data_IF_998208568682
#
_entry.id   IF_998208568682
#
_cell.length_a   1.000
_cell.length_b   1.000
_cell.length_c   1.000
_cell.angle_alpha   90.00
_cell.angle_beta   90.00
_cell.angle_gamma   90.00
#
_symmetry.space_group_name_H-M   'P 1'
#
loop_
_entity.id
_entity.type
_entity.pdbx_description
1 polymer ?
#
# COMPACT_ATOMS: atom_id res chain seq x y z
N UNK A 1 -1.28 -1.85 -10.61
CA UNK A 1 -1.80 -1.48 -11.64
C UNK A 1 -3.47 -1.49 -11.40
N UNK A 2 -3.91 -0.46 -10.90
CA UNK A 2 -6.21 -0.90 -10.65
C UNK A 2 -6.47 0.00 -11.66
N UNK A 3 -7.29 -0.68 -12.09
CA UNK A 3 -8.13 0.15 -13.18
C UNK A 3 -9.96 -0.41 -13.08
N UNK A 4 -11.06 0.56 -12.90
CA UNK A 4 -11.81 0.51 -12.68
C UNK A 4 -12.75 0.78 -13.50
N UNK A 5 -13.55 0.12 -14.26
CA UNK A 5 -14.74 0.16 -15.36
C UNK A 5 -15.96 0.12 -14.96
N UNK A 6 -16.40 1.24 -15.51
CA UNK A 6 -18.24 0.99 -15.14
C UNK A 6 -18.87 0.12 -16.41
N UNK A 7 -20.00 -1.23 -16.21
CA UNK A 7 -20.22 -1.23 -17.32
C UNK A 7 -21.79 -1.70 -17.35
N UNK A 8 -22.47 -0.77 -17.60
CA UNK A 8 -24.10 -0.43 -17.13
C UNK A 8 -24.10 -0.64 -15.62
N UNK A 9 -24.82 -1.47 -14.27
CA UNK A 9 -24.65 -1.30 -13.35
C UNK A 9 -23.34 -1.97 -12.62
N UNK A 10 -22.95 -2.90 -13.46
CA UNK A 10 -21.52 -3.08 -12.77
C UNK A 10 -20.40 -2.84 -12.65
N UNK A 11 -19.47 -2.79 -11.81
CA UNK A 11 -17.98 -1.95 -11.33
C UNK A 11 -17.36 -3.19 -11.24
N UNK A 12 -16.30 -3.08 -12.65
CA UNK A 12 -15.41 -4.27 -13.18
C UNK A 12 -13.99 -3.74 -12.34
N UNK A 13 -13.41 -3.99 -11.78
CA UNK A 13 -11.92 -3.70 -11.18
C UNK A 13 -11.04 -5.14 -11.62
N UNK A 14 -9.81 -4.60 -11.70
CA UNK A 14 -8.34 -4.73 -12.76
C UNK A 14 -7.53 -4.73 -11.39
N UNK A 15 -6.79 -5.62 -11.06
CA UNK A 15 -5.67 -5.04 -9.79
C UNK A 15 -4.44 -6.06 -10.49
N UNK A 16 -3.56 -5.36 -10.88
CA UNK A 16 -2.38 -6.24 -11.29
C UNK A 16 -1.38 -5.89 -10.00
N UNK A 17 -0.81 -7.13 -9.79
CA UNK A 17 0.47 -7.41 -8.50
C UNK A 17 1.49 -7.95 -9.10
N UNK A 18 2.57 -7.31 -8.52
CA UNK A 18 3.42 -8.12 -8.58
C UNK A 18 4.73 -7.84 -7.35
N UNK A 19 5.11 -9.31 -7.61
CA UNK A 19 5.92 -9.53 -6.16
C UNK A 19 7.23 -10.25 -6.47
N UNK A 20 8.24 -9.78 -5.97
CA UNK A 20 9.58 -10.39 -6.13
C UNK A 20 9.73 -11.62 -5.77
N UNK A 21 9.80 -12.63 -5.98
CA UNK A 21 10.17 -14.28 -5.69
C UNK A 21 11.36 -14.52 -5.49
N UNK A 22 11.79 -14.30 -6.28
CA UNK A 22 13.41 -15.21 -6.24
C UNK A 22 14.44 -14.73 -6.55
N UNK A 23 13.97 -13.07 -7.43
CA UNK A 23 15.01 -12.79 -8.15
C UNK A 23 15.98 -11.67 -7.15
N UNK A 24 17.33 -12.29 -6.83
CA UNK A 24 17.92 -11.01 -6.09
C UNK A 24 18.48 -9.70 -6.55
N UNK A 25 18.25 -9.52 -7.55
CA UNK A 25 19.09 -8.54 -8.62
C UNK A 25 17.60 -7.91 -9.33
N UNK A 26 17.24 -6.00 -9.27
CA UNK A 26 18.58 -5.34 -7.95
C UNK A 26 17.62 -5.28 -6.79
N UNK A 27 16.81 -5.66 -6.31
CA UNK A 27 16.18 -5.66 -4.85
C UNK A 27 15.99 -7.13 -4.43
N UNK A 28 15.30 -6.71 -3.20
CA UNK A 28 15.03 -7.94 -2.44
C UNK A 28 13.97 -8.86 -2.99
N UNK A 29 14.16 -10.13 -2.54
CA UNK A 29 13.31 -11.58 -3.26
C UNK A 29 12.98 -12.24 -1.75
N UNK A 30 11.71 -12.02 -1.80
CA UNK A 30 10.89 -13.23 -0.76
C UNK A 30 11.80 -14.53 -0.70
N UNK A 31 12.61 -15.15 -1.45
CA UNK A 31 13.17 -16.06 -0.66
C UNK A 31 14.50 -15.51 -0.44
N UNK A 32 15.10 -14.49 -0.45
CA UNK A 32 16.90 -13.74 0.32
C UNK A 32 15.99 -13.56 1.87
N UNK A 33 14.69 -13.16 1.92
CA UNK A 33 14.20 -12.76 3.72
C UNK A 33 14.00 -14.14 4.45
N UNK A 34 13.13 -15.17 3.74
CA UNK A 34 13.41 -17.01 3.89
C UNK A 34 14.73 -17.23 4.19
N UNK A 35 15.94 -17.12 3.76
CA UNK A 35 17.09 -17.14 3.75
C UNK A 35 18.22 -16.79 4.87
N UNK A 36 17.08 -14.82 5.51
CA UNK A 36 18.41 -14.34 6.08
C UNK A 36 17.49 -14.59 7.51
N UNK A 37 16.02 -14.65 7.49
CA UNK A 37 15.42 -15.39 8.76
C UNK A 37 16.34 -16.41 9.30
N UNK A 38 16.53 -17.58 8.19
CA UNK A 38 16.90 -19.31 8.93
C UNK A 38 18.78 -18.68 9.52
N UNK A 39 19.36 -17.70 8.73
CA UNK A 39 20.40 -17.36 9.39
C UNK A 39 20.75 -16.89 10.85
N UNK A 40 19.80 -15.68 10.95
CA UNK A 40 19.50 -15.29 12.11
C UNK A 40 19.21 -15.89 13.10
N UNK A 41 17.95 -16.91 12.79
CA UNK A 41 17.50 -18.02 14.31
C UNK A 41 17.66 -19.16 14.12
N UNK A 42 18.49 -19.76 13.16
CA UNK A 42 19.29 -20.51 13.09
C UNK A 42 18.40 -21.95 12.76
N UNK A 43 16.57 -21.79 11.87
CA UNK A 43 15.50 -22.43 11.27
C UNK A 43 16.07 -22.78 9.75
N UNK A 44 15.20 -23.53 9.77
CA UNK A 44 15.15 -24.12 7.90
C UNK A 44 14.44 -24.36 7.56
N UNK A 45 13.42 -23.07 7.01
CA UNK A 45 12.31 -23.04 6.46
C UNK A 45 12.85 -23.08 4.94
N UNK A 46 11.96 -23.36 3.92
CA UNK A 46 12.01 -23.53 2.46
C UNK A 46 11.93 -22.55 2.08
N UNK A 47 12.54 -22.65 0.93
CA UNK A 47 11.98 -20.97 -0.12
C UNK A 47 10.83 -21.30 -0.80
N UNK A 48 10.36 -20.84 -0.85
CA UNK A 48 8.78 -20.55 -1.68
C UNK A 48 9.04 -20.68 -3.30
N UNK A 49 8.09 -21.63 -3.64
CA UNK A 49 8.26 -21.36 -5.66
C UNK A 49 7.11 -20.59 -5.42
N UNK A 50 7.14 -19.92 -7.18
CA UNK A 50 6.56 -19.26 -8.11
C UNK A 50 5.25 -19.49 -7.77
N UNK A 51 4.66 -20.69 -7.96
CA UNK A 51 3.55 -21.72 -8.10
C UNK A 51 2.70 -21.78 -7.19
N UNK A 52 3.69 -21.96 -5.98
CA UNK A 52 3.16 -22.24 -4.55
C UNK A 52 3.00 -20.50 -4.01
N UNK A 53 3.25 -19.63 -4.03
CA UNK A 53 3.05 -18.28 -3.88
C UNK A 53 2.18 -18.27 -4.88
N UNK A 54 1.98 -18.45 -6.05
CA UNK A 54 0.56 -17.98 -6.49
C UNK A 54 -0.47 -18.26 -6.20
N UNK A 55 -0.67 -19.66 -5.68
CA UNK A 55 -1.64 -20.41 -5.48
C UNK A 55 -2.06 -19.95 -3.93
N UNK A 56 -1.09 -19.78 -3.20
CA UNK A 56 -1.52 -18.90 -1.70
C UNK A 56 -2.03 -17.58 -1.98
N UNK A 57 -1.47 -17.24 -3.20
CA UNK A 57 -1.78 -15.61 -3.29
C UNK A 57 -3.38 -15.23 -3.69
N UNK A 58 -3.67 -16.33 -4.74
CA UNK A 58 -4.87 -16.08 -5.23
C UNK A 58 -5.77 -16.44 -4.24
N UNK A 59 -5.73 -17.78 -3.29
CA UNK A 59 -6.32 -17.94 -2.17
C UNK A 59 -6.92 -16.98 -0.78
N UNK A 60 -5.47 -16.15 -0.86
CA UNK A 60 -5.72 -14.88 0.21
C UNK A 60 -6.01 -13.90 -0.25
N UNK A 61 -6.33 -13.70 -1.59
CA UNK A 61 -6.95 -12.36 -2.59
C UNK A 61 -8.49 -12.81 -2.28
N UNK A 62 -8.68 -13.90 -2.90
CA UNK A 62 -10.21 -14.69 -2.98
C UNK A 62 -10.93 -14.29 -1.44
N UNK A 63 -10.06 -14.83 -0.49
CA UNK A 63 -10.96 -14.33 0.83
C UNK A 63 -11.19 -13.19 1.46
N UNK A 64 -9.81 -12.22 1.22
CA UNK A 64 -9.69 -11.05 1.97
C UNK A 64 -10.81 -10.07 0.85
N UNK A 65 -10.97 -10.61 -0.52
CA UNK A 65 -11.79 -9.66 -1.22
C UNK A 65 -13.66 -9.99 -0.33
N UNK A 66 -14.17 -11.34 -0.35
CA UNK A 66 -14.85 -12.02 -0.29
C UNK A 66 -15.37 -11.23 1.59
N UNK A 67 -14.02 -11.25 2.48
CA UNK A 67 -14.51 -10.90 3.83
C UNK A 67 -14.55 -9.58 3.71
N UNK A 68 -13.77 -8.66 2.93
CA UNK A 68 -14.32 -7.21 2.63
C UNK A 68 -15.65 -7.35 2.15
N UNK A 69 -16.24 -7.88 1.10
CA UNK A 69 -17.69 -7.45 0.82
C UNK A 69 -18.81 -7.71 1.67
N UNK A 70 -18.37 -8.58 3.50
CA UNK A 70 -19.23 -8.13 4.42
C UNK A 70 -19.48 -7.10 5.24
N UNK A 71 -20.77 -7.11 6.00
CA UNK A 71 -21.13 -5.71 6.94
C UNK A 71 -19.66 -5.20 7.62
N UNK A 72 -19.31 -4.08 7.64
CA UNK A 72 -18.00 -3.84 8.05
C UNK A 72 -16.86 -4.53 7.86
N UNK A 73 -16.91 -5.61 6.54
CA UNK A 73 -15.71 -6.27 6.39
C UNK A 73 -14.38 -4.41 5.93
N UNK A 74 -15.17 -3.90 5.17
CA UNK A 74 -13.89 -2.92 4.65
C UNK A 74 -13.46 -1.60 5.95
N UNK A 75 -14.14 -1.85 7.12
CA UNK A 75 -13.55 -1.78 8.38
C UNK A 75 -12.28 -2.37 9.25
N UNK A 76 -12.79 -4.05 9.03
CA UNK A 76 -12.18 -4.61 9.48
C UNK A 76 -10.79 -4.99 8.64
N UNK A 77 -10.64 -4.66 7.28
CA UNK A 77 -9.31 -4.21 6.38
C UNK A 77 -8.69 -3.72 6.70
N UNK A 78 -9.29 -2.09 6.67
CA UNK A 78 -8.74 -1.45 7.34
C UNK A 78 -7.74 -1.39 8.57
N UNK A 79 -8.26 -1.97 9.54
CA UNK A 79 -7.59 -2.23 10.96
C UNK A 79 -6.75 -3.32 10.50
N UNK A 80 -6.78 -4.36 9.94
CA UNK A 80 -5.71 -5.22 9.33
C UNK A 80 -4.70 -4.70 8.70
N UNK A 81 -4.97 -3.67 7.72
CA UNK A 81 -3.85 -2.65 7.15
C UNK A 81 -2.98 -2.05 7.98
N UNK A 82 -3.57 -1.54 9.25
CA UNK A 82 -3.16 -0.62 10.32
C UNK A 82 -1.77 -1.37 10.84
N UNK A 83 -2.33 -2.70 11.05
CA UNK A 83 -0.85 -3.73 11.77
C UNK A 83 -0.08 -4.01 11.00
N UNK A 84 -0.04 -3.90 9.54
CA UNK A 84 1.11 -3.56 9.29
C UNK A 84 2.08 -2.14 8.43
N UNK A 85 0.86 -1.04 8.68
CA UNK A 85 1.11 0.07 8.31
C UNK A 85 2.77 0.94 8.65
N UNK A 86 3.55 1.29 8.12
CA UNK A 86 4.79 1.75 8.81
C UNK A 86 5.13 3.61 8.43
N UNK A 87 4.01 3.85 8.28
CA UNK A 87 4.16 5.60 7.67
C UNK A 87 3.48 6.26 8.83
N UNK A 88 3.52 5.56 9.93
CA UNK A 88 2.94 6.78 11.16
C UNK A 88 4.34 7.39 11.14
N UNK A 89 3.66 8.60 11.23
CA UNK A 89 4.46 9.75 11.92
C UNK A 89 5.66 10.09 11.06
N UNK A 90 5.63 9.85 9.85
CA UNK A 90 6.20 9.91 8.67
C UNK A 90 6.77 11.52 8.18
N UNK A 91 7.78 12.29 8.65
CA UNK A 91 7.87 13.66 8.07
C UNK A 91 7.54 13.49 6.24
N UNK A 92 6.27 14.74 5.84
CA UNK A 92 6.26 14.93 4.40
C UNK A 92 6.36 16.42 4.06
N UNK A 93 6.59 16.27 3.16
CA UNK A 93 6.05 18.01 2.52
C UNK A 93 4.98 17.38 1.24
N UNK A 94 4.17 18.90 1.69
CA UNK A 94 2.71 18.81 0.66
C UNK A 94 2.77 20.06 -0.14
N UNK A 95 2.83 19.98 -1.12
CA UNK A 95 2.67 20.96 -2.26
C UNK A 95 0.77 21.13 -2.22
N UNK A 96 0.27 22.09 -2.55
CA UNK A 96 -1.32 22.28 -2.35
C UNK A 96 -1.44 22.84 -3.89
N UNK A 97 -2.59 22.95 -4.98
CA UNK A 97 -2.73 23.84 -6.39
C UNK A 97 -2.90 25.16 -5.68
N UNK A 98 -1.96 25.44 -6.16
CA UNK A 98 -1.69 27.07 -6.81
C UNK A 98 -0.82 27.44 -6.07
N UNK A 99 -0.25 26.77 -4.77
CA UNK A 99 0.70 26.94 -3.80
C UNK A 99 2.30 26.69 -4.60
N UNK A 100 3.78 27.90 -4.41
CA UNK A 100 4.51 27.80 -4.82
C UNK A 100 5.23 27.34 -3.72
N UNK A 101 4.84 26.87 -2.41
CA UNK A 101 5.96 26.56 -1.55
C UNK A 101 5.21 25.54 -0.86
N UNK A 102 6.14 24.55 -0.28
CA UNK A 102 5.38 22.73 0.08
C UNK A 102 5.25 22.85 1.75
N UNK A 103 4.51 22.60 2.21
CA UNK A 103 3.93 22.67 3.78
C UNK A 103 4.42 21.58 4.22
N UNK A 104 5.16 21.61 5.24
CA UNK A 104 5.26 20.56 6.01
C UNK A 104 4.44 20.07 7.52
N UNK A 105 4.14 18.35 6.95
CA UNK A 105 3.47 18.11 7.52
C UNK A 105 3.73 16.34 7.96
N UNK A 106 2.72 15.50 9.06
CA UNK A 106 3.42 14.15 9.40
C UNK A 106 2.12 13.30 9.05
N UNK A 107 2.53 11.96 8.47
CA UNK A 107 1.49 11.09 8.25
C UNK A 107 0.78 11.05 9.10
N UNK A 108 -0.82 10.68 9.28
CA UNK A 108 -1.17 10.45 10.49
C UNK A 108 -1.92 8.88 10.22
N UNK A 109 -2.37 8.68 8.76
CA UNK A 109 -3.29 7.07 8.52
C UNK A 109 -4.06 7.62 6.77
N UNK A 110 -4.84 7.10 7.20
CA UNK A 110 -5.76 6.92 5.56
C UNK A 110 -7.05 7.01 6.28
N UNK A 111 -7.71 7.57 5.53
CA UNK A 111 -9.30 7.23 5.88
C UNK A 111 -10.30 6.15 5.53
N UNK A 112 -11.35 6.28 5.55
CA UNK A 112 -12.05 4.88 5.16
C UNK A 112 -12.26 4.99 3.93
N UNK A 113 -12.31 6.26 3.15
CA UNK A 113 -12.27 6.17 1.59
C UNK A 113 -10.79 6.01 1.24
N UNK A 114 -9.84 5.69 2.12
CA UNK A 114 -8.00 5.38 1.47
C UNK A 114 -7.71 6.99 0.89
N UNK A 115 -7.76 7.57 1.58
CA UNK A 115 -7.48 8.96 1.49
C UNK A 115 -6.31 9.32 2.35
N UNK A 116 -5.23 9.93 1.77
CA UNK A 116 -4.13 10.07 2.70
C UNK A 116 -4.33 11.05 3.93
N UNK A 117 -4.15 10.88 5.05
CA UNK A 117 -4.17 11.81 6.21
C UNK A 117 -2.79 12.36 6.63
N UNK A 118 -2.84 13.97 6.44
CA UNK A 118 -1.47 14.42 6.91
C UNK A 118 -1.48 15.57 7.66
N UNK A 119 -1.40 15.67 9.22
CA UNK A 119 -1.36 17.07 9.77
C UNK A 119 -0.36 17.45 9.70
N UNK A 120 -0.43 18.55 9.61
CA UNK A 120 0.47 19.96 9.55
C UNK A 120 0.13 20.87 10.83
N UNK A 121 0.67 22.03 10.70
CA UNK A 121 0.98 22.98 11.63
C UNK A 121 -0.71 24.13 12.17
N UNK A 122 -1.19 23.94 10.48
CA UNK A 122 -2.66 24.40 10.66
C UNK A 122 -3.94 23.80 10.65
N UNK A 123 -3.60 22.44 10.45
CA UNK A 123 -5.24 21.90 9.70
C UNK A 123 -4.32 19.92 9.93
N UNK A 124 -5.35 19.25 9.46
CA UNK A 124 -5.28 18.20 8.89
C UNK A 124 -5.82 18.67 7.46
N UNK A 125 -4.86 18.13 6.60
CA UNK A 125 -5.32 17.50 5.15
C UNK A 125 -5.33 16.04 4.44
N UNK A 126 -6.50 15.93 3.91
CA UNK A 126 -7.08 14.75 3.06
C UNK A 126 -6.93 14.64 1.47
N UNK A 127 -5.46 13.69 1.58
CA UNK A 127 -4.77 13.83 0.19
C UNK A 127 -5.43 12.48 -0.70
N UNK A 128 -5.83 13.18 -1.88
CA UNK A 128 -6.23 12.05 -2.77
C UNK A 128 -4.91 11.46 -3.22
N UNK A 129 -5.49 10.06 -3.22
CA UNK A 129 -4.15 9.14 -4.12
C UNK A 129 -4.19 9.51 -5.86
N UNK A 130 -5.27 9.32 -6.38
CA UNK A 130 -5.23 9.51 -7.81
C UNK A 130 -4.93 11.57 -8.07
N UNK A 131 -5.34 12.31 -7.58
CA UNK A 131 -4.80 13.77 -7.58
C UNK A 131 -3.76 13.87 -7.82
N UNK A 132 -2.89 13.36 -6.42
CA UNK A 132 -1.57 13.48 -6.11
C UNK A 132 -0.54 12.56 -6.55
N UNK A 133 1.02 13.14 -6.90
CA UNK A 133 2.11 12.14 -7.05
C UNK A 133 3.02 12.27 -5.75
N UNK A 134 3.07 11.03 -5.55
CA UNK A 134 4.47 10.90 -4.11
C UNK A 134 6.35 10.91 -4.89
N UNK A 135 6.74 11.91 -4.51
CA UNK A 135 8.26 11.60 -4.66
C UNK A 135 8.82 11.32 -3.21
N UNK A 136 8.65 9.48 -3.12
CA UNK A 136 9.45 9.08 -2.13
C UNK A 136 10.76 9.84 -1.53
N UNK A 137 11.74 9.71 -2.65
CA UNK A 137 12.77 10.82 -2.19
C UNK A 137 12.92 12.15 -1.84
N UNK A 138 12.31 12.76 -2.47
CA UNK A 138 11.97 14.02 -1.55
C UNK A 138 11.23 14.19 -0.58
N UNK A 139 10.29 13.11 -0.07
CA UNK A 139 9.03 12.63 1.14
C UNK A 139 7.66 14.20 0.39
N UNK A 140 8.08 14.43 -0.81
CA UNK A 140 7.13 15.39 -1.40
C UNK A 140 5.76 14.99 -2.10
N UNK A 141 4.68 15.33 -1.54
CA UNK A 141 3.27 15.45 -2.21
C UNK A 141 2.69 16.59 -3.02
N UNK A 142 2.56 16.18 -4.29
CA UNK A 142 2.02 16.96 -4.86
C UNK A 142 1.50 17.02 -6.25
N UNK A 143 0.06 17.82 -6.53
CA UNK A 143 -0.73 17.85 -7.39
C UNK A 143 -0.16 16.67 -8.71
N UNK A 144 -0.69 16.00 -9.85
CA UNK A 144 -0.30 15.86 -10.73
C UNK A 144 -0.83 16.68 -11.70
N UNK A 145 -0.06 17.24 -12.88
CA UNK A 145 -0.15 17.51 -13.58
C UNK A 145 -0.40 17.20 -15.25
#
# INVERSE_FOLDING_TARGET
MTLANCIGDDVIITVGTGVNITNSIPTICVNDIIADHNRKHGTTLAPITVERFLARYCSELERSLEYMATEGGVRAFLEQYYQYWLHTDEEIRVQTEGGNTPVHGRIVGVDAAGWLLVRTAASTLQLEPDGNTFDIMAGLVAPKR
#
